data_IF_715249648691
#
_entry.id   IF_715249648691
#
_cell.length_a   1.000
_cell.length_b   1.000
_cell.length_c   1.000
_cell.angle_alpha   90.00
_cell.angle_beta   90.00
_cell.angle_gamma   90.00
#
_symmetry.space_group_name_H-M   'P 1'
#
loop_
_entity.id
_entity.type
_entity.pdbx_description
1 polymer ?
#
# COMPACT_ATOMS: atom_id res chain seq x y z
N UNK A 1 24.79 8.79 2.08
CA UNK A 1 23.37 7.84 1.95
C UNK A 1 23.93 5.96 0.82
N UNK A 2 24.98 6.28 0.68
CA UNK A 2 25.58 5.39 -0.45
C UNK A 2 25.01 3.82 -0.65
N UNK A 3 24.76 3.35 0.22
CA UNK A 3 23.85 1.95 0.70
C UNK A 3 22.49 2.02 -0.21
N UNK A 4 21.46 2.98 0.16
CA UNK A 4 20.56 3.09 -0.40
C UNK A 4 20.30 3.44 -1.61
N UNK A 5 21.06 4.16 -1.80
CA UNK A 5 20.95 4.76 -3.51
C UNK A 5 21.36 3.19 -4.28
N UNK A 6 22.55 2.70 -3.89
CA UNK A 6 23.19 1.43 -4.56
C UNK A 6 21.79 0.50 -4.63
N UNK A 7 21.02 0.48 -3.47
CA UNK A 7 20.09 -0.80 -2.97
C UNK A 7 18.61 -0.17 -3.56
N UNK A 8 18.59 1.01 -4.21
CA UNK A 8 16.79 1.39 -4.32
C UNK A 8 16.12 0.85 -5.18
N UNK A 9 16.59 0.37 -6.45
CA UNK A 9 16.29 -0.32 -7.42
C UNK A 9 15.73 -2.16 -6.49
N UNK A 10 16.49 -2.64 -5.81
CA UNK A 10 15.71 -3.82 -4.83
C UNK A 10 14.72 -3.31 -4.13
N UNK A 11 15.01 -2.98 -3.32
CA UNK A 11 14.08 -1.87 -2.38
C UNK A 11 12.63 -1.59 -2.53
N UNK A 12 12.76 -1.21 -4.20
CA UNK A 12 11.79 -1.25 -5.06
C UNK A 12 10.67 -2.33 -5.61
N UNK A 13 11.73 -3.34 -6.29
CA UNK A 13 11.16 -4.31 -6.40
C UNK A 13 10.59 -5.08 -5.51
N UNK A 14 11.21 -5.59 -4.43
CA UNK A 14 10.61 -5.97 -3.12
C UNK A 14 8.84 -5.63 -2.35
N UNK A 15 9.36 -3.99 -2.23
CA UNK A 15 8.50 -3.53 -1.76
C UNK A 15 6.92 -3.64 -2.93
N UNK A 16 7.61 -3.32 -4.11
CA UNK A 16 6.84 -3.46 -4.92
C UNK A 16 5.78 -4.58 -5.44
N UNK A 17 6.64 -5.83 -5.28
CA UNK A 17 5.86 -7.38 -5.46
C UNK A 17 5.29 -7.41 -3.91
N UNK A 18 5.11 -7.47 -2.62
CA UNK A 18 4.65 -7.07 -1.82
C UNK A 18 3.14 -6.32 -1.96
N UNK A 19 3.19 -4.99 -2.71
CA UNK A 19 2.41 -3.81 -2.85
C UNK A 19 1.50 -4.95 -3.89
N UNK A 20 1.97 -5.57 -4.82
CA UNK A 20 1.01 -6.22 -5.99
C UNK A 20 0.40 -7.26 -5.41
N UNK A 21 0.34 -7.83 -4.06
CA UNK A 21 -0.37 -8.69 -3.63
C UNK A 21 -1.40 -8.22 -3.44
N UNK A 22 -1.99 -6.81 -3.45
CA UNK A 22 -3.46 -6.05 -3.09
C UNK A 22 -4.27 -6.47 -4.29
N UNK A 23 -3.80 -6.91 -5.55
CA UNK A 23 -4.87 -7.58 -6.70
C UNK A 23 -5.21 -9.01 -5.82
N UNK A 24 -5.01 -9.75 -4.46
CA UNK A 24 -5.83 -10.64 -4.44
C UNK A 24 -7.39 -9.45 -3.95
N UNK A 25 -6.83 -8.67 -3.20
CA UNK A 25 -8.52 -7.58 -2.87
C UNK A 25 -9.16 -7.34 -4.30
N UNK A 26 -8.46 -7.15 -5.06
CA UNK A 26 -8.82 -6.82 -6.87
C UNK A 26 -10.38 -8.15 -6.99
N UNK A 27 -9.84 -9.69 -7.19
CA UNK A 27 -10.34 -10.91 -7.38
C UNK A 27 -11.05 -11.28 -6.31
N UNK A 28 -10.68 -11.08 -4.96
CA UNK A 28 -11.17 -12.10 -4.01
C UNK A 28 -11.19 -10.60 -2.58
N UNK A 29 -12.19 -9.58 -2.74
CA UNK A 29 -12.07 -8.44 -1.66
C UNK A 29 -12.19 -9.37 -0.15
N UNK A 30 -12.95 -10.38 -0.32
CA UNK A 30 -12.70 -10.59 1.25
C UNK A 30 -11.44 -11.24 2.03
N UNK A 31 -11.16 -12.49 0.77
CA UNK A 31 -9.70 -12.79 1.54
C UNK A 31 -8.84 -11.40 1.60
N UNK A 32 -9.19 -10.97 0.14
CA UNK A 32 -8.02 -9.34 0.92
C UNK A 32 -7.76 -8.30 1.83
N UNK A 33 -9.13 -8.43 1.99
CA UNK A 33 -9.01 -8.00 3.87
C UNK A 33 -8.77 -8.87 4.89
N UNK A 34 -9.19 -9.99 4.81
CA UNK A 34 -8.90 -10.91 6.10
C UNK A 34 -6.84 -10.98 5.93
N UNK A 35 -7.11 -10.83 4.98
CA UNK A 35 -5.44 -10.71 4.66
C UNK A 35 -4.68 -10.05 6.23
N UNK A 36 -5.18 -8.59 5.83
CA UNK A 36 -4.74 -6.89 5.95
C UNK A 36 -5.26 -6.76 7.38
N UNK A 37 -6.17 -7.01 7.47
CA UNK A 37 -7.26 -6.61 8.78
C UNK A 37 -7.78 -7.84 9.82
N UNK A 38 -7.67 -8.89 9.63
CA UNK A 38 -8.14 -10.04 10.05
C UNK A 38 -9.93 -10.36 10.04
N UNK A 39 -10.82 -9.45 9.13
CA UNK A 39 -12.28 -9.55 9.88
C UNK A 39 -12.44 -9.28 8.04
N UNK A 40 -13.49 -10.25 7.77
CA UNK A 40 -14.67 -10.38 6.75
C UNK A 40 -15.92 -8.93 7.00
N UNK A 41 -15.14 -7.96 6.99
CA UNK A 41 -16.09 -6.85 6.72
C UNK A 41 -17.48 -7.04 5.61
N UNK A 42 -17.31 -8.27 4.63
CA UNK A 42 -18.32 -8.89 3.94
C UNK A 42 -19.04 -9.85 4.77
N UNK A 43 -19.34 -10.44 5.48
CA UNK A 43 -19.66 -11.38 6.62
C UNK A 43 -21.16 -11.25 7.32
N UNK A 44 -21.72 -11.54 6.32
CA UNK A 44 -23.46 -11.11 6.93
C UNK A 44 -23.41 -11.62 8.16
N UNK A 45 -24.04 -10.56 9.29
CA UNK A 45 -24.76 -10.67 10.27
C UNK A 45 -26.25 -10.78 10.24
N UNK A 46 -26.98 -11.94 10.40
CA UNK A 46 -28.15 -12.16 9.62
C UNK A 46 -29.47 -11.41 10.37
N UNK A 47 -29.29 -10.31 10.36
CA UNK A 47 -29.90 -9.30 11.18
C UNK A 47 -29.45 -7.86 10.53
N UNK A 48 -30.42 -7.28 9.52
CA UNK A 48 -30.24 -6.39 8.74
C UNK A 48 -30.17 -4.55 9.31
N UNK A 49 -28.86 -4.63 9.34
CA UNK A 49 -28.19 -3.50 9.25
C UNK A 49 -26.84 -3.40 9.00
N UNK A 50 -26.66 -3.39 7.56
CA UNK A 50 -25.38 -2.92 6.83
C UNK A 50 -25.42 -1.73 6.57
N UNK A 51 -24.38 -0.19 7.22
CA UNK A 51 -24.70 0.73 6.63
C UNK A 51 -24.06 1.24 5.61
N UNK A 52 -23.80 -0.12 5.00
CA UNK A 52 -23.50 0.21 3.45
C UNK A 52 -23.58 -0.77 2.60
N UNK A 53 -24.33 -0.49 1.24
CA UNK A 53 -24.29 -2.05 0.47
C UNK A 53 -23.71 -2.83 -0.06
N UNK A 54 -23.99 -3.88 0.57
CA UNK A 54 -22.81 -4.82 0.12
C UNK A 54 -22.55 -4.42 -1.41
N UNK A 55 -23.42 -4.35 -2.26
CA UNK A 55 -22.65 -4.53 -3.84
C UNK A 55 -21.73 -3.24 -3.68
N UNK A 56 -21.87 -1.97 -3.36
CA UNK A 56 -20.69 -0.95 -3.01
C UNK A 56 -19.70 -1.20 -2.35
N UNK A 57 -19.01 -1.88 -0.96
CA UNK A 57 -18.70 -2.50 -0.54
C UNK A 57 -17.83 -2.76 -1.39
N UNK A 58 -18.32 -3.73 -2.41
CA UNK A 58 -17.38 -4.82 -3.06
C UNK A 58 -16.88 -3.97 -4.55
N UNK A 59 -17.93 -2.92 -4.95
CA UNK A 59 -16.74 -2.32 -5.86
C UNK A 59 -15.52 -1.17 -5.22
N UNK A 60 -16.24 -0.96 -4.18
CA UNK A 60 -14.73 0.19 -3.73
C UNK A 60 -13.63 -0.65 -2.93
N UNK A 61 -13.80 -1.87 -2.30
CA UNK A 61 -12.78 -2.72 -2.00
C UNK A 61 -11.47 -2.91 -3.41
N UNK A 62 -12.30 -3.63 -4.30
CA UNK A 62 -12.00 -4.50 -5.26
C UNK A 62 -11.14 -2.84 -5.96
N UNK A 63 -11.30 -1.86 -5.97
CA UNK A 63 -11.25 -0.51 -7.05
C UNK A 63 -9.79 -0.36 -6.05
N UNK A 64 -9.76 -0.29 -4.94
CA UNK A 64 -9.08 0.37 -3.73
C UNK A 64 -7.97 -0.44 -4.26
N UNK A 65 -8.37 -2.43 -3.89
CA UNK A 65 -7.11 -3.25 -3.80
C UNK A 65 -6.62 -3.15 -5.65
N UNK A 66 -7.12 -2.99 -6.45
CA UNK A 66 -6.38 -2.70 -7.95
C UNK A 66 -5.77 -1.48 -7.76
N UNK A 67 -5.82 -0.02 -7.19
CA UNK A 67 -4.59 0.98 -7.31
C UNK A 67 -3.40 0.86 -6.74
N UNK A 68 -3.86 0.11 -5.63
CA UNK A 68 -2.20 -0.21 -4.43
C UNK A 68 -1.67 -1.45 -5.17
N UNK A 69 -2.30 -2.09 -5.73
CA UNK A 69 -1.67 -3.12 -6.93
C UNK A 69 -1.02 -2.38 -8.06
N UNK A 70 -1.67 -1.64 -8.50
CA UNK A 70 -1.11 -0.60 -9.67
C UNK A 70 0.01 -0.08 -9.05
N UNK A 71 0.22 0.90 -8.02
CA UNK A 71 1.19 1.17 -7.22
C UNK A 71 2.36 0.42 -6.81
N UNK A 72 2.02 -1.29 -6.65
CA UNK A 72 3.39 -1.95 -6.87
C UNK A 72 4.12 -2.40 -8.14
N UNK A 73 3.12 -2.22 -9.11
CA UNK A 73 3.62 -2.47 -10.49
C UNK A 73 4.44 -0.99 -11.02
N UNK A 74 4.45 -0.06 -10.67
CA UNK A 74 4.71 0.91 -10.66
C UNK A 74 6.01 1.59 -10.41
N UNK A 75 6.28 0.66 -8.70
CA UNK A 75 7.55 0.27 -7.76
C UNK A 75 8.58 -0.62 -8.61
N UNK A 76 8.19 -1.75 -9.45
CA UNK A 76 8.70 -2.21 -10.01
C UNK A 76 8.88 -1.43 -11.41
N UNK A 77 8.33 -1.26 -11.74
CA UNK A 77 8.80 -0.55 -13.13
C UNK A 77 9.78 0.82 -12.73
N UNK A 78 9.97 1.89 -11.68
CA UNK A 78 10.81 2.12 -11.29
C UNK A 78 12.27 2.06 -10.64
N UNK A 79 12.09 0.91 -10.23
CA UNK A 79 13.32 -0.17 -9.98
C UNK A 79 14.13 -0.14 -11.32
N UNK A 80 13.39 -0.66 -12.78
CA UNK A 80 14.40 -0.80 -13.59
C UNK A 80 14.31 0.67 -14.36
N UNK A 81 13.37 1.56 -14.48
CA UNK A 81 13.40 2.97 -15.24
C UNK A 81 13.92 4.45 -13.76
N UNK A 82 15.65 4.24 -13.84
CA UNK A 82 15.81 5.33 -13.48
C UNK A 82 15.57 6.90 -13.49
N UNK A 83 14.42 7.37 -14.82
CA UNK A 83 13.63 8.47 -15.19
C UNK A 83 12.50 8.87 -14.08
N UNK A 84 11.84 7.86 -14.12
CA UNK A 84 9.97 7.90 -13.52
C UNK A 84 10.49 7.91 -11.75
N UNK A 85 11.70 6.54 -11.42
CA UNK A 85 12.08 6.25 -10.15
C UNK A 85 11.50 7.99 -8.69
N UNK A 86 12.06 9.01 -9.06
CA UNK A 86 11.59 9.94 -8.24
C UNK A 86 9.86 10.57 -7.73
N UNK A 87 9.21 10.33 -9.05
CA UNK A 87 7.91 10.76 -9.33
C UNK A 87 7.53 8.95 -8.75
N UNK A 88 7.76 8.45 -9.07
CA UNK A 88 7.11 6.82 -8.52
C UNK A 88 7.30 6.47 -7.11
N UNK A 89 8.53 7.25 -6.36
CA UNK A 89 8.72 7.17 -5.02
C UNK A 89 7.81 7.92 -4.34
N UNK A 90 7.10 9.16 -4.75
CA UNK A 90 6.95 10.03 -4.08
C UNK A 90 5.42 9.88 -3.99
N UNK A 91 4.56 8.90 -4.93
CA UNK A 91 3.23 8.93 -5.51
C UNK A 91 3.59 7.41 -4.56
N UNK A 92 4.65 6.62 -4.41
CA UNK A 92 4.12 5.33 -3.35
C UNK A 92 4.32 5.64 -2.07
N UNK A 93 5.36 6.62 -1.43
CA UNK A 93 5.23 7.06 -0.34
C UNK A 93 3.93 7.83 0.08
N UNK A 94 3.56 8.68 -0.55
CA UNK A 94 2.11 9.51 -0.15
C UNK A 94 1.08 7.88 0.03
N UNK A 95 1.14 7.53 -0.69
CA UNK A 95 -0.28 6.34 -0.72
C UNK A 95 0.09 5.54 0.26
N UNK A 96 0.93 4.74 0.61
CA UNK A 96 1.73 4.19 1.92
C UNK A 96 1.13 5.02 3.54
N UNK A 97 1.56 6.38 3.10
CA UNK A 97 1.61 7.53 4.13
C UNK A 97 0.11 7.22 4.61
N UNK A 98 -0.83 7.69 3.84
CA UNK A 98 -1.95 7.66 3.94
C UNK A 98 -2.71 6.35 4.36
N UNK A 99 -2.04 4.97 3.93
CA UNK A 99 -2.64 4.01 4.44
C UNK A 99 -2.53 3.64 6.43
N UNK A 100 -1.11 3.97 6.59
CA UNK A 100 -0.25 4.17 7.94
C UNK A 100 -1.44 4.99 8.27
N UNK A 101 -1.24 6.12 7.86
CA UNK A 101 -2.21 7.59 9.15
C UNK A 101 -3.75 6.75 9.14
N UNK A 102 -4.57 6.53 8.35
CA UNK A 102 -5.87 6.20 8.48
C UNK A 102 -5.97 4.35 9.55
N UNK A 103 -5.01 3.91 9.09
CA UNK A 103 -4.73 2.47 10.46
C UNK A 103 -4.55 3.18 12.08
N UNK A 104 -3.77 4.42 11.98
CA UNK A 104 -3.78 4.89 13.61
C UNK A 104 -4.86 5.50 13.83
N UNK A 105 -4.92 6.21 13.15
CA UNK A 105 -6.24 7.04 13.71
C UNK A 105 -7.32 7.01 13.80
N UNK A 106 -8.09 5.96 13.03
CA UNK A 106 -9.46 5.24 12.68
C UNK A 106 -9.02 4.07 12.87
N UNK A 107 -8.54 3.16 12.29
CA UNK A 107 -8.30 1.70 12.36
C UNK A 107 -8.22 0.73 13.42
N UNK A 108 -8.76 1.44 14.89
CA UNK A 108 -8.19 0.99 16.33
C UNK A 108 -8.61 -0.35 16.03
N UNK A 109 -9.54 -1.04 15.84
CA UNK A 109 -9.72 -2.22 15.94
C UNK A 109 -9.36 -3.24 15.14
N UNK A 110 -8.73 -3.05 13.97
CA UNK A 110 -7.87 -3.82 13.31
C UNK A 110 -6.19 -3.50 13.61
N UNK A 111 -5.58 -2.81 14.58
CA UNK A 111 -4.39 -2.34 14.34
C UNK A 111 -3.68 -3.82 14.75
N UNK A 112 -4.16 -4.39 15.43
CA UNK A 112 -3.70 -5.90 16.18
C UNK A 112 -3.07 -6.72 14.89
N UNK A 113 -4.27 -6.86 13.85
CA UNK A 113 -3.37 -7.90 12.31
C UNK A 113 -2.86 -6.69 11.69
N UNK A 114 -3.33 -5.64 11.14
CA UNK A 114 -2.44 -4.89 10.47
C UNK A 114 -1.19 -4.02 10.85
N UNK A 115 -0.63 -4.75 11.66
CA UNK A 115 0.69 -4.10 12.43
C UNK A 115 1.78 -4.40 11.65
N UNK A 116 1.17 -5.17 11.16
CA UNK A 116 2.71 -6.07 10.17
C UNK A 116 3.07 -5.40 9.11
N UNK A 117 1.50 -4.86 8.77
CA UNK A 117 1.69 -4.32 6.89
C UNK A 117 2.38 -2.74 7.52
N UNK A 118 1.47 -2.11 8.71
CA UNK A 118 2.08 -0.98 9.38
C UNK A 118 3.52 -0.68 9.35
N UNK A 119 4.09 -1.21 9.90
CA UNK A 119 5.67 -1.63 10.80
C UNK A 119 6.14 -1.76 9.28
N UNK A 120 5.88 -2.89 8.11
CA UNK A 120 6.62 -3.02 7.08
C UNK A 120 6.55 -1.41 6.05
N UNK A 121 5.52 -0.89 5.85
CA UNK A 121 5.35 0.40 5.37
C UNK A 121 5.98 1.74 6.03
N UNK A 122 5.52 1.42 6.95
CA UNK A 122 6.55 2.46 7.63
C UNK A 122 8.11 2.94 7.33
N UNK A 123 8.90 1.41 7.45
CA UNK A 123 9.88 0.91 7.32
C UNK A 123 10.36 1.47 5.54
N UNK A 124 9.40 1.04 5.12
CA UNK A 124 9.65 1.27 3.21
C UNK A 124 9.27 2.78 2.82
N UNK A 125 8.80 3.71 3.52
CA UNK A 125 8.14 4.82 3.33
C UNK A 125 9.80 5.64 3.85
N UNK A 126 9.88 5.06 4.98
CA UNK A 126 11.52 5.81 5.80
C UNK A 126 12.46 5.58 4.45
N UNK A 127 12.65 4.71 3.85
CA UNK A 127 13.30 4.69 3.33
C UNK A 127 13.42 5.30 1.74
N UNK A 128 11.93 5.44 1.50
CA UNK A 128 12.03 6.25 0.12
C UNK A 128 12.10 7.40 0.62
N UNK A 129 11.63 8.15 1.51
CA UNK A 129 12.05 9.33 2.07
C UNK A 129 13.34 9.72 1.88
N UNK A 130 14.40 9.11 2.56
CA UNK A 130 15.71 9.17 2.63
C UNK A 130 16.22 9.24 1.57
N UNK A 131 15.86 7.99 0.73
CA UNK A 131 16.32 8.46 -0.87
C UNK A 131 15.91 9.67 -1.61
N UNK A 132 14.65 9.96 -1.47
CA UNK A 132 13.90 11.33 -2.16
C UNK A 132 14.66 12.97 -1.44
N UNK A 133 14.96 12.70 -0.36
CA UNK A 133 15.77 13.49 -0.05
C UNK A 133 17.33 14.04 -0.47
N UNK A 134 18.05 12.67 -0.23
CA UNK A 134 19.46 12.70 -1.23
C UNK A 134 19.41 12.73 -2.61
N UNK A 135 18.78 12.80 -3.33
CA UNK A 135 18.13 12.56 -5.17
C UNK A 135 17.32 13.64 -5.29
N UNK A 136 17.19 14.47 -4.81
CA UNK A 136 16.45 15.77 -4.89
C UNK A 136 16.79 16.11 -6.62
N UNK A 137 15.44 16.26 -7.40
CA UNK A 137 15.74 16.93 -9.09
C UNK A 137 16.56 18.27 -8.35
N UNK A 138 17.56 18.78 -9.38
CA UNK A 138 17.96 20.89 -9.20
C UNK A 138 17.55 21.56 -9.79
N UNK A 139 15.85 21.07 -10.11
CA UNK A 139 15.25 21.95 -11.01
C UNK A 139 13.87 22.70 -10.58
N UNK A 140 13.82 22.42 -8.68
CA UNK A 140 13.11 22.56 -7.68
C UNK A 140 13.47 24.15 -7.12
#
# INVERSE_FOLDING_TARGET
MKLINTQIKWIMILSGLFTCSMFLALVAPTAGLEMLFGDSLIQTNAIGSSILDEAFAQIVIRNWGALIGMVGLLLIHGGFKAHSRYLILVIAAVSKSVFIALNLIIGSEYLSTSITAIVLDSVVVLLYVLYLFDNRPSSL
#
